data_IF_711839067469
#
_entry.id   IF_711839067469
#
_cell.length_a   1.000
_cell.length_b   1.000
_cell.length_c   1.000
_cell.angle_alpha   90.00
_cell.angle_beta   90.00
_cell.angle_gamma   90.00
#
_symmetry.space_group_name_H-M   'P 1'
#
loop_
_entity.id
_entity.type
_entity.pdbx_description
1 polymer ?
#
# COMPACT_ATOMS: atom_id res chain seq x y z
N UNK A 1 -46.14 31.43 9.28
CA UNK A 1 -45.50 31.48 8.20
C UNK A 1 -45.53 30.32 7.09
N UNK A 2 -46.42 29.12 6.63
CA UNK A 2 -45.44 28.41 6.11
C UNK A 2 -44.32 28.54 5.07
N UNK A 3 -43.38 27.26 5.19
CA UNK A 3 -42.95 26.55 3.62
C UNK A 3 -41.68 25.72 4.44
N UNK A 4 -42.30 24.48 4.25
CA UNK A 4 -42.40 23.24 3.58
C UNK A 4 -41.26 22.81 2.15
N UNK A 5 -41.10 22.09 2.41
CA UNK A 5 -39.84 20.71 1.92
C UNK A 5 -40.64 19.64 2.83
N UNK A 6 -41.26 18.40 2.02
CA UNK A 6 -41.65 17.70 2.23
C UNK A 6 -40.82 16.41 1.18
N UNK A 7 -40.53 15.08 2.13
CA UNK A 7 -40.14 13.98 1.24
C UNK A 7 -41.25 12.93 1.84
N UNK A 8 -41.96 12.25 0.89
CA UNK A 8 -42.89 11.15 1.03
C UNK A 8 -41.97 10.14 0.76
N UNK A 9 -42.48 9.03 1.98
CA UNK A 9 -42.18 7.28 2.10
C UNK A 9 -43.37 6.79 1.82
N UNK A 10 -43.81 5.96 1.18
CA UNK A 10 -44.30 4.77 1.21
C UNK A 10 -44.30 3.82 2.30
N UNK A 11 -44.98 4.04 3.22
CA UNK A 11 -45.32 2.74 4.39
C UNK A 11 -46.37 1.60 3.51
N UNK A 12 -46.24 0.59 3.49
CA UNK A 12 -47.36 -0.30 3.16
C UNK A 12 -46.88 -1.32 4.36
N UNK A 13 -47.46 -1.76 5.56
CA UNK A 13 -48.04 -2.99 6.20
C UNK A 13 -49.68 -3.07 5.39
N UNK A 14 -49.43 -4.09 5.17
CA UNK A 14 -50.85 -5.41 4.72
C UNK A 14 -50.50 -6.65 4.76
N UNK A 15 -50.66 -7.14 5.92
CA UNK A 15 -50.96 -8.13 6.28
C UNK A 15 -51.62 -9.87 4.91
N UNK A 16 -51.28 -10.42 4.75
CA UNK A 16 -52.59 -11.95 4.68
C UNK A 16 -51.68 -13.14 4.81
N UNK A 17 -52.22 -13.98 5.30
CA UNK A 17 -51.92 -15.11 6.07
C UNK A 17 -52.28 -16.26 5.36
N UNK A 18 -51.72 -17.40 5.70
CA UNK A 18 -51.82 -18.87 4.81
C UNK A 18 -50.91 -18.97 3.27
N UNK A 19 -49.78 -19.98 3.11
CA UNK A 19 -49.70 -21.19 3.28
C UNK A 19 -48.80 -22.08 3.64
N UNK A 20 -49.06 -22.80 4.65
CA UNK A 20 -47.75 -24.43 5.02
C UNK A 20 -47.71 -25.12 3.92
N UNK A 21 -46.75 -25.53 3.06
CA UNK A 21 -46.61 -26.64 3.00
C UNK A 21 -45.09 -26.78 2.36
N UNK A 22 -44.03 -27.53 3.61
CA UNK A 22 -43.04 -28.14 3.19
C UNK A 22 -42.20 -27.73 1.89
N UNK A 23 -41.08 -27.13 2.86
CA UNK A 23 -39.95 -26.82 1.65
C UNK A 23 -38.89 -27.14 2.44
N UNK A 24 -38.06 -28.98 2.29
CA UNK A 24 -37.08 -29.51 2.84
C UNK A 24 -35.68 -28.82 2.24
N UNK A 25 -35.18 -28.03 3.38
CA UNK A 25 -33.77 -26.96 3.01
C UNK A 25 -32.89 -27.97 2.58
N UNK A 26 -33.07 -29.65 2.11
CA UNK A 26 -31.55 -30.45 1.06
C UNK A 26 -32.18 -30.21 0.03
N UNK A 27 -33.22 -29.61 -0.70
CA UNK A 27 -33.25 -29.56 -2.07
C UNK A 27 -32.94 -28.77 -3.26
N UNK A 28 -31.38 -28.43 -2.68
CA UNK A 28 -30.77 -27.48 -3.08
C UNK A 28 -29.51 -28.18 -4.10
N UNK A 29 -29.47 -29.20 -4.12
CA UNK A 29 -28.64 -29.79 -4.66
C UNK A 29 -28.93 -30.62 -5.60
N UNK A 30 -29.77 -30.95 -6.35
CA UNK A 30 -30.86 -31.47 -7.37
C UNK A 30 -30.05 -30.98 -8.40
N UNK A 31 -28.84 -32.19 -9.32
CA UNK A 31 -28.45 -32.75 -10.58
C UNK A 31 -29.87 -32.67 -11.11
N UNK A 32 -30.43 -31.45 -11.62
CA UNK A 32 -31.12 -31.75 -12.78
C UNK A 32 -30.55 -32.33 -14.38
N UNK A 33 -30.57 -33.40 -14.35
CA UNK A 33 -30.75 -34.20 -15.54
C UNK A 33 -31.56 -33.51 -16.61
N UNK A 34 -31.02 -31.97 -16.89
CA UNK A 34 -32.22 -31.58 -17.81
C UNK A 34 -31.19 -31.22 -18.85
N UNK A 35 -31.21 -32.57 -19.95
CA UNK A 35 -31.15 -32.01 -21.19
C UNK A 35 -30.50 -31.07 -21.67
N UNK A 36 -29.21 -30.76 -21.03
CA UNK A 36 -28.24 -29.60 -21.92
C UNK A 36 -27.14 -30.33 -22.67
N UNK A 37 -27.28 -30.69 -24.03
CA UNK A 37 -26.52 -31.11 -24.88
C UNK A 37 -24.91 -30.79 -24.35
N UNK A 38 -24.42 -32.26 -24.69
CA UNK A 38 -22.74 -32.02 -24.43
C UNK A 38 -21.83 -31.15 -25.27
N UNK A 39 -22.45 -30.58 -26.45
CA UNK A 39 -22.26 -29.24 -27.13
C UNK A 39 -22.39 -27.39 -26.45
N UNK A 40 -22.96 -27.84 -25.21
CA UNK A 40 -23.60 -26.64 -24.53
C UNK A 40 -22.08 -26.68 -23.21
N UNK A 41 -21.81 -27.89 -23.25
CA UNK A 41 -21.29 -28.21 -21.98
C UNK A 41 -19.46 -27.90 -23.16
N UNK A 42 -19.36 -28.00 -24.08
CA UNK A 42 -18.22 -27.91 -25.22
C UNK A 42 -18.15 -26.44 -25.21
N UNK A 43 -19.02 -25.33 -25.46
CA UNK A 43 -19.07 -24.52 -25.81
C UNK A 43 -18.80 -23.36 -24.85
N UNK A 44 -19.43 -23.76 -23.32
CA UNK A 44 -18.94 -23.20 -22.05
C UNK A 44 -17.80 -23.94 -21.59
N UNK A 45 -16.69 -24.84 -21.95
CA UNK A 45 -15.40 -25.44 -21.59
C UNK A 45 -14.11 -24.45 -23.00
N UNK A 46 -15.01 -24.38 -24.12
CA UNK A 46 -14.70 -23.63 -25.10
C UNK A 46 -14.44 -22.29 -25.30
N UNK A 47 -15.10 -21.41 -24.32
CA UNK A 47 -15.27 -19.79 -23.65
C UNK A 47 -14.22 -19.95 -22.72
N UNK A 48 -14.03 -21.05 -21.95
CA UNK A 48 -13.41 -20.73 -20.36
C UNK A 48 -11.99 -21.34 -21.16
N UNK A 49 -11.79 -22.02 -22.03
CA UNK A 49 -10.58 -22.60 -22.85
C UNK A 49 -10.19 -21.13 -23.67
N UNK A 50 -11.13 -20.73 -24.50
CA UNK A 50 -10.61 -19.42 -24.99
C UNK A 50 -9.77 -17.96 -24.52
N UNK A 51 -11.19 -18.08 -23.02
CA UNK A 51 -10.40 -17.07 -22.09
C UNK A 51 -9.63 -17.21 -20.88
N UNK A 52 -9.22 -18.49 -21.31
CA UNK A 52 -7.99 -19.00 -20.39
C UNK A 52 -7.12 -18.86 -21.89
N UNK A 53 -6.93 -19.16 -23.30
CA UNK A 53 -5.79 -18.86 -23.94
C UNK A 53 -5.33 -17.37 -24.15
N UNK A 54 -6.39 -16.85 -24.35
CA UNK A 54 -6.02 -15.29 -24.81
C UNK A 54 -5.47 -14.55 -23.38
N UNK A 55 -5.69 -15.46 -22.46
CA UNK A 55 -4.92 -14.67 -20.83
C UNK A 55 -3.63 -15.10 -21.04
N UNK A 56 -3.66 -16.16 -21.24
CA UNK A 56 -1.48 -16.92 -21.29
C UNK A 56 -1.07 -16.74 -22.79
N UNK A 57 -1.79 -15.90 -23.51
CA UNK A 57 -0.88 -15.47 -24.94
C UNK A 57 -0.98 -13.72 -24.56
N UNK A 58 -1.51 -13.18 -23.35
CA UNK A 58 -1.78 -11.75 -23.67
C UNK A 58 0.07 -11.25 -22.57
N UNK A 59 0.81 -9.76 -23.59
CA UNK A 59 2.18 -9.52 -22.43
C UNK A 59 1.84 -9.52 -20.79
N UNK A 60 0.43 -8.92 -20.70
CA UNK A 60 0.00 -8.97 -19.46
C UNK A 60 -0.24 -10.19 -18.17
N UNK A 61 -0.59 -10.89 -19.04
CA UNK A 61 -0.32 -12.60 -18.85
C UNK A 61 0.90 -13.55 -18.32
N UNK A 62 2.21 -13.12 -19.27
CA UNK A 62 3.59 -13.62 -19.53
C UNK A 62 4.27 -13.02 -18.00
N UNK A 63 3.07 -12.45 -17.25
CA UNK A 63 4.59 -11.55 -16.49
C UNK A 63 4.65 -12.03 -14.95
N UNK A 64 5.59 -12.21 -14.14
CA UNK A 64 5.51 -12.93 -12.79
C UNK A 64 4.04 -12.98 -11.67
N UNK A 65 3.27 -11.94 -12.18
CA UNK A 65 1.44 -12.11 -11.89
C UNK A 65 0.47 -11.86 -12.76
N UNK A 66 -0.32 -12.84 -12.85
CA UNK A 66 -1.17 -12.96 -14.26
C UNK A 66 -2.61 -11.72 -13.56
N UNK A 67 -1.88 -10.97 -13.57
CA UNK A 67 -2.77 -9.34 -13.23
C UNK A 67 -4.54 -9.21 -14.00
N UNK A 68 -4.47 -10.16 -14.97
CA UNK A 68 -5.74 -9.32 -15.86
C UNK A 68 -6.74 -10.87 -15.38
N UNK A 69 -5.83 -12.18 -14.75
CA UNK A 69 -6.99 -13.48 -14.00
C UNK A 69 -7.32 -12.91 -12.49
N UNK A 70 -6.38 -11.96 -12.34
CA UNK A 70 -6.48 -11.20 -10.93
C UNK A 70 -7.67 -10.51 -10.98
N UNK A 71 -7.83 -9.29 -12.03
CA UNK A 71 -9.09 -8.58 -11.63
C UNK A 71 -9.88 -9.53 -12.65
N UNK A 72 -10.18 -10.22 -13.14
CA UNK A 72 -11.37 -11.27 -13.50
C UNK A 72 -11.97 -12.41 -12.54
N UNK A 73 -11.38 -12.92 -11.75
CA UNK A 73 -11.45 -13.53 -10.27
C UNK A 73 -12.19 -12.08 -9.28
N UNK A 74 -11.24 -11.20 -8.83
CA UNK A 74 -11.84 -10.10 -8.29
C UNK A 74 -13.49 -9.42 -8.38
N UNK A 75 -13.13 -9.32 -9.75
CA UNK A 75 -14.92 -8.99 -10.38
C UNK A 75 -16.09 -9.22 -10.08
N UNK A 76 -15.18 -10.96 -10.35
CA UNK A 76 -16.53 -12.08 -10.29
C UNK A 76 -17.13 -12.31 -8.58
N UNK A 77 -16.38 -12.01 -7.90
CA UNK A 77 -16.90 -11.87 -6.52
C UNK A 77 -17.67 -10.54 -5.70
N UNK A 78 -17.18 -9.87 -6.42
CA UNK A 78 -17.82 -8.46 -5.97
C UNK A 78 -18.70 -7.92 -7.35
N UNK A 79 -19.43 -8.72 -8.12
CA UNK A 79 -20.18 -8.71 -8.96
C UNK A 79 -22.03 -8.51 -8.96
N UNK A 80 -22.23 -7.98 -7.65
CA UNK A 80 -23.70 -7.78 -7.06
C UNK A 80 -23.64 -6.53 -6.87
N UNK A 81 -22.34 -5.24 -6.88
CA UNK A 81 -22.46 -4.08 -6.36
C UNK A 81 -23.24 -3.54 -7.35
N UNK A 82 -23.74 -2.36 -6.75
CA UNK A 82 -24.72 -1.20 -7.10
C UNK A 82 -23.64 -0.28 -7.87
N UNK A 83 -24.48 0.58 -8.55
CA UNK A 83 -23.70 1.90 -9.46
C UNK A 83 -24.06 2.81 -8.20
N UNK A 84 -23.24 3.91 -8.06
CA UNK A 84 -23.10 4.82 -6.83
C UNK A 84 -24.18 5.98 -7.88
N UNK A 85 -25.15 6.32 -7.32
CA UNK A 85 -26.11 7.50 -7.10
C UNK A 85 -25.61 9.01 -7.66
N UNK A 86 -26.41 9.88 -8.59
CA UNK A 86 -25.59 11.21 -8.16
C UNK A 86 -25.99 11.81 -6.78
N UNK A 87 -26.50 11.24 -6.29
CA UNK A 87 -27.36 11.42 -4.69
C UNK A 87 -26.19 11.10 -3.91
N UNK A 88 -25.83 9.99 -3.43
CA UNK A 88 -24.82 9.54 -3.16
C UNK A 88 -23.30 10.20 -3.29
N UNK A 89 -22.81 10.69 -4.44
CA UNK A 89 -21.99 11.48 -5.21
C UNK A 89 -21.85 12.77 -4.25
N UNK A 90 -23.08 13.59 -4.34
CA UNK A 90 -23.44 14.64 -3.82
C UNK A 90 -22.99 14.70 -2.44
N UNK A 91 -23.36 13.72 -2.29
CA UNK A 91 -22.96 13.31 -0.26
C UNK A 91 -21.53 13.54 0.65
N UNK A 92 -21.19 12.63 -0.86
CA UNK A 92 -19.57 12.17 -0.42
C UNK A 92 -19.08 13.30 -0.72
N UNK A 93 -19.13 14.37 -1.45
CA UNK A 93 -18.61 15.41 -2.10
C UNK A 93 -18.81 16.61 -0.69
N UNK A 94 -20.54 16.86 -0.49
CA UNK A 94 -20.30 17.77 1.27
C UNK A 94 -19.86 17.05 2.05
N UNK A 95 -19.96 15.76 2.47
CA UNK A 95 -19.11 15.07 3.45
C UNK A 95 -17.16 15.61 3.48
N UNK A 96 -16.75 15.26 2.54
CA UNK A 96 -15.53 15.60 2.62
C UNK A 96 -15.36 16.82 2.53
N UNK A 97 -16.07 18.10 1.81
CA UNK A 97 -16.07 19.49 1.84
C UNK A 97 -16.25 19.85 3.88
N UNK A 98 -17.19 19.15 4.28
CA UNK A 98 -17.22 19.77 5.41
C UNK A 98 -15.94 19.23 6.62
N UNK A 99 -15.69 18.23 6.21
CA UNK A 99 -14.96 17.23 6.81
C UNK A 99 -12.86 18.31 6.98
N UNK A 100 -13.00 18.68 5.67
CA UNK A 100 -11.48 19.53 4.99
C UNK A 100 -11.70 21.08 6.17
N UNK A 101 -13.11 21.25 6.04
CA UNK A 101 -13.56 22.77 6.72
C UNK A 101 -13.01 22.06 8.47
N UNK A 102 -13.21 21.03 8.82
CA UNK A 102 -12.92 20.72 10.16
C UNK A 102 -11.36 20.65 10.66
N UNK A 103 -10.77 19.95 9.93
CA UNK A 103 -9.80 19.70 10.27
C UNK A 103 -8.72 20.17 9.64
N UNK A 104 -8.85 21.81 9.58
CA UNK A 104 -8.07 22.87 9.37
C UNK A 104 -7.80 23.07 11.11
N UNK A 105 -8.78 22.72 12.07
CA UNK A 105 -8.59 23.37 12.88
C UNK A 105 -7.32 22.58 13.77
N UNK A 106 -7.23 21.35 13.62
CA UNK A 106 -6.37 20.49 14.08
C UNK A 106 -5.33 19.70 13.81
N UNK A 107 -4.89 20.23 12.25
CA UNK A 107 -3.53 20.05 11.98
C UNK A 107 -3.11 21.68 11.10
N UNK A 108 -1.65 21.60 10.92
CA UNK A 108 -1.03 22.75 10.16
C UNK A 108 -0.87 22.41 8.35
N UNK A 109 -1.03 20.84 8.20
CA UNK A 109 -0.98 20.06 6.48
C UNK A 109 -2.51 20.96 5.88
N UNK A 110 -2.27 21.32 4.80
CA UNK A 110 -3.16 22.19 4.54
C UNK A 110 -4.14 21.34 3.22
N UNK A 111 -5.51 21.31 3.41
CA UNK A 111 -6.30 20.98 2.54
C UNK A 111 -5.60 20.17 1.17
N UNK A 112 -5.93 18.52 0.61
CA UNK A 112 -4.76 18.04 -0.34
C UNK A 112 -4.84 19.26 -1.79
N UNK A 113 -6.41 19.01 -1.57
CA UNK A 113 -6.88 19.99 -3.36
C UNK A 113 -6.77 19.26 -4.16
N UNK A 114 -7.53 18.01 -4.28
CA UNK A 114 -8.09 16.99 -5.20
C UNK A 114 -9.43 16.84 -5.75
N UNK A 115 -9.24 15.97 -6.51
CA UNK A 115 -10.47 15.43 -7.07
C UNK A 115 -11.36 14.17 -5.95
N UNK A 116 -12.41 14.77 -5.38
CA UNK A 116 -13.17 14.14 -4.55
C UNK A 116 -14.31 12.94 -5.13
N UNK A 117 -14.56 11.89 -4.85
CA UNK A 117 -15.03 10.80 -5.67
C UNK A 117 -15.92 9.74 -5.48
N UNK A 118 -16.77 9.67 -5.20
CA UNK A 118 -17.88 8.35 -4.73
C UNK A 118 -17.48 6.72 -6.01
N UNK A 119 -17.28 5.96 -5.13
CA UNK A 119 -16.84 5.05 -5.66
C UNK A 119 -18.34 3.42 -5.19
N UNK A 120 -18.06 2.71 -6.17
CA UNK A 120 -18.18 1.01 -5.53
C UNK A 120 -16.94 0.21 -5.46
N UNK A 121 -17.23 -1.09 -4.92
CA UNK A 121 -16.12 -1.98 -5.48
C UNK A 121 -15.49 -2.16 -6.12
N UNK A 122 -16.18 -2.15 -7.55
CA UNK A 122 -15.61 -2.66 -8.63
C UNK A 122 -14.89 -1.36 -9.09
N UNK A 123 -15.11 -0.32 -9.18
CA UNK A 123 -14.56 1.52 -9.50
C UNK A 123 -13.34 1.33 -8.26
N UNK A 124 -13.27 0.89 -6.97
CA UNK A 124 -12.28 0.72 -6.05
C UNK A 124 -10.58 -0.10 -6.68
N UNK A 125 -11.65 -1.30 -6.91
CA UNK A 125 -10.48 -1.89 -7.57
C UNK A 125 -10.38 -2.28 -9.12
N UNK A 126 -10.64 -1.46 -10.16
CA UNK A 126 -10.03 -0.91 -11.30
C UNK A 126 -8.83 0.09 -10.66
N UNK A 127 -9.45 1.04 -9.93
CA UNK A 127 -8.65 2.54 -9.66
C UNK A 127 -7.32 1.99 -8.66
N UNK A 128 -7.06 1.29 -8.39
CA UNK A 128 -6.39 0.89 -7.10
C UNK A 128 -4.93 0.11 -7.99
N UNK A 129 -5.57 -0.88 -8.71
CA UNK A 129 -5.02 -2.32 -9.47
C UNK A 129 -3.39 -1.57 -9.69
N UNK A 130 -3.11 -0.50 -10.47
CA UNK A 130 -1.95 -0.23 -10.95
C UNK A 130 -0.89 0.45 -9.11
N UNK A 131 -1.37 0.46 -8.23
CA UNK A 131 -0.66 0.28 -7.46
C UNK A 131 -0.32 -0.82 -6.70
N UNK A 132 -1.19 -1.54 -6.86
CA UNK A 132 -1.02 -3.25 -5.96
C UNK A 132 -0.22 -3.69 -7.37
N UNK A 133 0.00 -3.29 -8.74
CA UNK A 133 0.48 -3.82 -9.75
C UNK A 133 2.36 -3.15 -9.08
N UNK A 134 2.29 -2.07 -8.61
CA UNK A 134 4.12 -1.57 -8.24
C UNK A 134 3.95 -2.26 -7.09
N UNK A 135 3.25 -2.53 -6.08
CA UNK A 135 3.59 -2.85 -4.60
C UNK A 135 4.12 -4.54 -4.42
N UNK A 136 3.34 -5.31 -5.65
CA UNK A 136 3.32 -6.69 -5.42
C UNK A 136 4.39 -7.38 -6.96
N UNK A 137 4.46 -6.96 -7.52
CA UNK A 137 5.28 -7.18 -8.88
C UNK A 137 6.71 -7.08 -8.42
N UNK A 138 7.72 -6.19 -7.53
CA UNK A 138 8.66 -7.01 -7.11
C UNK A 138 8.62 -7.76 -6.07
N UNK A 139 7.63 -8.44 -5.21
CA UNK A 139 7.57 -9.69 -4.43
C UNK A 139 7.64 -10.69 -5.18
N UNK A 140 6.78 -11.19 -6.36
CA UNK A 140 6.20 -12.31 -6.94
C UNK A 140 7.46 -12.07 -7.85
N UNK A 141 8.43 -11.77 -8.21
CA UNK A 141 9.85 -11.80 -8.99
C UNK A 141 10.92 -12.02 -8.31
N UNK A 142 10.97 -11.64 -7.29
CA UNK A 142 12.10 -11.98 -5.96
C UNK A 142 11.41 -13.44 -5.58
N UNK A 143 10.26 -14.09 -5.34
CA UNK A 143 9.87 -15.53 -4.94
C UNK A 143 10.27 -16.37 -6.20
N UNK A 144 9.87 -15.88 -7.10
CA UNK A 144 10.19 -16.93 -8.22
C UNK A 144 11.69 -17.36 -8.42
N UNK A 145 12.62 -16.05 -8.12
CA UNK A 145 14.19 -16.15 -8.42
C UNK A 145 14.39 -17.01 -7.54
N UNK A 146 14.07 -16.75 -5.47
CA UNK A 146 14.03 -16.97 -4.44
C UNK A 146 14.02 -18.85 -4.78
N UNK A 147 13.01 -19.04 -5.60
CA UNK A 147 12.47 -20.62 -5.86
C UNK A 147 13.10 -21.52 -6.95
N UNK A 148 13.82 -20.85 -7.35
CA UNK A 148 14.85 -21.19 -8.39
C UNK A 148 16.40 -21.05 -7.88
N UNK A 149 16.60 -20.48 -7.07
CA UNK A 149 17.99 -20.59 -6.37
C UNK A 149 18.02 -21.52 -4.87
N UNK A 150 16.53 -21.79 -4.72
CA UNK A 150 16.61 -23.05 -3.77
C UNK A 150 16.92 -24.73 -4.77
N UNK A 151 16.85 -24.79 -6.02
CA UNK A 151 17.15 -26.01 -6.50
C UNK A 151 18.52 -26.24 -7.04
N UNK A 152 18.56 -27.40 -6.53
CA UNK A 152 20.16 -28.03 -6.88
C UNK A 152 20.23 -27.94 -8.51
N UNK A 153 21.53 -28.01 -8.17
CA UNK A 153 22.39 -27.50 -9.47
C UNK A 153 21.90 -28.44 -11.04
N UNK A 154 22.27 -29.42 -10.61
CA UNK A 154 21.67 -30.26 -11.80
C UNK A 154 20.28 -30.82 -11.89
N UNK A 155 19.62 -30.29 -11.04
CA UNK A 155 17.99 -30.22 -11.32
C UNK A 155 17.51 -28.79 -12.10
N UNK A 156 18.72 -27.89 -11.77
CA UNK A 156 17.96 -26.37 -12.64
C UNK A 156 18.37 -26.56 -14.31
N UNK A 157 20.17 -26.90 -14.82
CA UNK A 157 20.25 -27.56 -15.58
C UNK A 157 19.42 -28.60 -16.65
N UNK A 158 18.92 -29.65 -15.87
CA UNK A 158 17.78 -30.27 -16.77
C UNK A 158 16.29 -29.83 -16.99
N UNK A 159 16.02 -28.62 -16.22
CA UNK A 159 14.63 -28.10 -15.68
C UNK A 159 14.40 -27.01 -16.76
N UNK A 160 15.64 -25.97 -17.96
CA UNK A 160 15.74 -25.07 -18.58
C UNK A 160 14.43 -24.93 -19.44
N UNK A 161 13.95 -25.94 -20.56
CA UNK A 161 12.72 -25.69 -21.04
C UNK A 161 11.27 -25.34 -20.44
N UNK A 162 11.59 -25.96 -19.13
CA UNK A 162 10.30 -26.45 -17.89
C UNK A 162 10.25 -25.07 -17.20
N UNK A 163 11.38 -24.39 -17.15
CA UNK A 163 11.45 -22.75 -16.13
C UNK A 163 10.39 -22.23 -17.07
N UNK A 164 10.18 -21.85 -18.38
CA UNK A 164 9.25 -21.23 -18.72
C UNK A 164 7.48 -21.54 -18.36
N UNK A 165 7.49 -22.63 -18.52
CA UNK A 165 6.26 -23.13 -18.25
C UNK A 165 5.73 -23.19 -16.95
N UNK A 166 6.96 -23.30 -15.77
CA UNK A 166 6.81 -23.07 -14.34
C UNK A 166 6.41 -21.96 -14.10
N UNK A 167 7.08 -20.32 -14.73
CA UNK A 167 6.91 -19.11 -13.97
C UNK A 167 5.78 -18.92 -14.54
N UNK A 168 5.23 -19.37 -16.16
CA UNK A 168 3.56 -18.73 -15.94
C UNK A 168 2.62 -19.23 -15.21
N UNK A 169 3.05 -21.22 -14.63
CA UNK A 169 2.05 -21.49 -14.20
C UNK A 169 1.85 -20.63 -12.38
N UNK A 170 3.19 -20.20 -12.06
CA UNK A 170 3.35 -19.85 -10.62
C UNK A 170 3.10 -18.16 -10.94
N UNK A 171 2.63 -17.74 -12.35
CA UNK A 171 2.46 -16.26 -12.62
C UNK A 171 0.90 -16.46 -12.26
N UNK A 172 0.29 -17.61 -12.68
CA UNK A 172 -1.25 -17.67 -12.86
C UNK A 172 -1.49 -18.28 -11.36
N UNK A 173 -1.14 -18.70 -10.31
CA UNK A 173 -1.23 -19.04 -8.88
C UNK A 173 -1.45 -17.96 -8.57
N UNK A 174 -0.34 -17.15 -8.28
CA UNK A 174 -0.61 -15.64 -8.16
C UNK A 174 -1.78 -14.66 -8.50
N UNK A 175 -1.87 -14.75 -9.26
CA UNK A 175 -3.47 -14.01 -9.86
C UNK A 175 -3.87 -14.36 -9.20
N UNK A 176 -4.31 -15.50 -8.77
CA UNK A 176 -5.46 -16.54 -8.63
C UNK A 176 -5.60 -15.53 -6.79
N UNK A 177 -4.33 -15.99 -6.23
CA UNK A 177 -4.57 -15.47 -5.01
C UNK A 177 -5.06 -14.11 -4.63
N UNK A 178 -3.88 -13.52 -5.55
CA UNK A 178 -4.32 -11.77 -5.69
C UNK A 178 -5.95 -11.50 -6.15
N UNK A 179 -6.30 -12.19 -6.96
CA UNK A 179 -7.51 -11.76 -7.73
C UNK A 179 -8.83 -12.20 -6.10
N UNK A 180 -8.71 -12.99 -5.81
CA UNK A 180 -9.39 -13.22 -4.37
C UNK A 180 -9.08 -12.00 -3.21
N UNK A 181 -7.62 -12.27 -3.20
CA UNK A 181 -7.73 -11.08 -2.11
C UNK A 181 -8.42 -9.79 -2.06
N UNK A 182 -7.79 -9.02 -3.33
CA UNK A 182 -8.57 -7.88 -4.24
C UNK A 182 -9.80 -8.21 -3.81
N UNK A 183 -10.68 -8.87 -4.17
CA UNK A 183 -12.36 -9.07 -4.43
C UNK A 183 -12.50 -8.54 -2.87
N UNK A 184 -12.24 -9.48 -1.97
CA UNK A 184 -12.12 -9.47 -0.29
C UNK A 184 -11.87 -7.91 -0.27
N UNK A 185 -11.00 -7.46 -0.23
CA UNK A 185 -10.64 -6.20 -0.02
C UNK A 185 -11.35 -4.92 -0.01
N UNK A 186 -12.30 -5.15 -1.75
CA UNK A 186 -12.80 -4.44 -2.59
C UNK A 186 -13.97 -4.15 -1.94
N UNK A 187 -15.01 -5.26 -1.41
CA UNK A 187 -15.95 -5.42 -0.99
C UNK A 187 -15.99 -4.97 0.59
N UNK A 188 -15.29 -4.71 1.54
CA UNK A 188 -14.59 -4.31 2.36
C UNK A 188 -14.04 -2.66 2.53
N UNK A 189 -13.73 -2.39 1.41
CA UNK A 189 -13.14 -0.77 1.69
C UNK A 189 -14.16 0.18 1.56
N UNK A 190 -13.46 1.15 2.45
CA UNK A 190 -14.30 2.28 2.31
C UNK A 190 -14.14 3.78 2.31
N UNK A 191 -12.76 3.56 1.90
CA UNK A 191 -12.15 4.76 1.04
C UNK A 191 -11.09 4.25 0.17
N UNK A 192 -10.01 5.05 -0.27
CA UNK A 192 -9.18 4.82 -1.24
C UNK A 192 -7.68 4.13 -0.28
N UNK A 193 -8.19 4.50 0.58
CA UNK A 193 -6.69 4.41 1.57
C UNK A 193 -6.75 3.78 2.73
N UNK A 194 -8.46 3.23 3.15
CA UNK A 194 -8.82 2.89 4.50
C UNK A 194 -7.83 1.43 4.92
N UNK A 195 -6.99 1.14 4.62
CA UNK A 195 -6.21 -0.30 4.98
C UNK A 195 -4.89 0.72 4.81
N UNK A 196 -4.63 1.75 5.26
CA UNK A 196 -2.93 2.12 5.75
C UNK A 196 -2.02 2.23 4.48
N UNK A 197 -2.56 1.85 3.54
CA UNK A 197 -1.63 2.13 2.09
C UNK A 197 -2.36 2.88 1.15
N UNK A 198 -1.37 3.71 0.78
CA UNK A 198 -1.97 5.04 -0.32
C UNK A 198 -2.07 4.16 -1.57
N UNK A 199 -3.24 3.23 -1.77
CA UNK A 199 -3.41 2.62 -3.14
C UNK A 199 -4.15 3.31 -3.98
N UNK A 200 -5.04 4.24 -3.78
CA UNK A 200 -5.93 5.78 -4.68
C UNK A 200 -5.12 6.17 -5.40
N UNK A 201 -5.07 6.78 -7.07
CA UNK A 201 -4.49 7.37 -7.53
C UNK A 201 -3.96 8.97 -6.83
N UNK A 202 -3.55 9.56 -6.89
CA UNK A 202 -2.76 11.07 -6.40
C UNK A 202 -3.54 11.54 -6.32
N UNK A 203 -4.29 12.57 -5.27
CA UNK A 203 -4.77 13.10 -5.40
C UNK A 203 -6.27 13.27 -5.81
N UNK A 204 -6.59 11.75 -4.88
CA UNK A 204 -7.92 11.68 -5.28
C UNK A 204 -8.44 11.17 -3.61
N UNK A 205 -9.23 11.51 -3.42
CA UNK A 205 -10.21 11.45 -1.83
C UNK A 205 -11.68 10.84 -2.65
N UNK A 206 -11.63 9.20 -2.06
CA UNK A 206 -12.60 8.60 -2.90
C UNK A 206 -13.03 7.77 -1.62
N UNK A 207 -14.35 7.91 -1.59
CA UNK A 207 -15.62 6.92 -0.64
C UNK A 207 -16.31 6.20 -1.07
N UNK A 208 -16.81 5.28 -0.49
CA UNK A 208 -17.78 3.88 -0.70
C UNK A 208 -18.93 4.07 -0.03
N UNK A 209 -20.20 4.78 -0.65
CA UNK A 209 -21.23 5.71 0.43
C UNK A 209 -22.24 4.13 0.70
N UNK A 210 -21.62 2.95 -0.52
CA UNK A 210 -22.47 1.60 -0.15
C UNK A 210 -22.42 0.97 1.01
N UNK A 211 -21.01 0.32 1.11
CA UNK A 211 -20.06 0.15 1.72
C UNK A 211 -20.54 0.87 3.26
N UNK A 212 -20.09 2.12 3.44
CA UNK A 212 -20.31 3.15 4.47
C UNK A 212 -21.24 3.33 5.14
N UNK A 213 -22.66 3.09 4.50
CA UNK A 213 -24.34 2.72 5.03
C UNK A 213 -24.21 1.57 5.60
N UNK A 214 -23.74 0.16 4.97
CA UNK A 214 -23.48 -0.49 5.52
C UNK A 214 -22.85 -0.94 7.07
N UNK A 215 -21.68 0.00 7.40
CA UNK A 215 -20.92 -0.01 8.35
C UNK A 215 -22.32 0.61 9.56
N UNK A 216 -22.89 2.10 9.06
CA UNK A 216 -23.54 2.79 9.68
C UNK A 216 -24.59 1.99 10.04
N UNK A 217 -25.09 0.56 9.44
CA UNK A 217 -26.32 0.10 10.15
C UNK A 217 -25.71 -0.47 11.02
N UNK A 218 -25.06 -1.39 11.03
CA UNK A 218 -23.96 -2.74 12.23
C UNK A 218 -24.38 -1.64 13.21
N UNK A 219 -23.47 -0.41 13.25
CA UNK A 219 -22.88 0.63 14.50
C UNK A 219 -24.21 1.53 14.74
N UNK A 220 -25.29 1.19 14.37
CA UNK A 220 -26.42 1.67 14.60
C UNK A 220 -26.43 3.77 14.78
N UNK A 221 -25.68 3.98 13.75
CA UNK A 221 -25.35 5.29 13.72
C UNK A 221 -25.35 6.16 12.42
N UNK A 222 -26.01 7.33 12.95
CA UNK A 222 -26.58 7.76 11.27
C UNK A 222 -25.73 8.02 10.34
N UNK A 223 -26.03 7.47 9.36
CA UNK A 223 -25.39 7.41 8.05
C UNK A 223 -24.50 8.57 7.72
N UNK A 224 -25.16 10.13 7.88
CA UNK A 224 -24.26 11.16 7.39
C UNK A 224 -22.97 11.34 8.38
N UNK A 225 -23.06 10.74 10.05
CA UNK A 225 -22.26 11.14 10.92
C UNK A 225 -21.06 9.94 10.40
N UNK A 226 -21.33 8.96 9.78
CA UNK A 226 -20.28 7.89 9.40
C UNK A 226 -19.95 8.61 8.30
N UNK A 227 -20.39 9.22 7.30
CA UNK A 227 -19.91 9.82 5.99
C UNK A 227 -19.06 10.33 6.30
N UNK A 228 -19.49 11.89 6.96
CA UNK A 228 -18.66 12.90 7.71
C UNK A 228 -17.20 12.15 8.05
N UNK A 229 -17.41 11.25 8.91
CA UNK A 229 -16.46 10.53 9.79
C UNK A 229 -15.46 9.82 9.18
N UNK A 230 -15.95 8.78 8.28
CA UNK A 230 -15.23 8.29 6.91
C UNK A 230 -14.35 9.34 6.06
N UNK A 231 -15.00 10.16 5.71
CA UNK A 231 -14.52 11.48 4.84
C UNK A 231 -13.42 12.20 5.50
N UNK A 232 -13.55 12.81 6.62
CA UNK A 232 -12.24 13.35 7.45
C UNK A 232 -11.06 12.32 7.74
N UNK A 233 -11.33 10.95 8.00
CA UNK A 233 -10.18 9.85 7.99
C UNK A 233 -9.59 9.84 7.06
N UNK A 234 -10.08 9.75 5.66
CA UNK A 234 -9.42 10.17 4.18
C UNK A 234 -9.02 11.09 3.71
N UNK A 235 -9.54 12.03 4.07
CA UNK A 235 -9.57 13.85 3.97
C UNK A 235 -7.63 13.71 4.70
N UNK A 236 -7.27 13.36 5.90
CA UNK A 236 -6.34 13.53 6.67
C UNK A 236 -5.52 12.92 6.56
N UNK A 237 -5.51 11.51 5.97
CA UNK A 237 -4.18 10.70 5.24
C UNK A 237 -3.94 11.58 3.42
N UNK A 238 -5.22 12.15 3.07
CA UNK A 238 -4.63 12.87 1.92
C UNK A 238 -3.85 14.27 1.71
N UNK A 239 -3.70 14.66 3.02
CA UNK A 239 -3.59 15.63 3.30
C UNK A 239 -1.48 15.25 3.50
N UNK A 240 -1.74 14.07 4.26
CA UNK A 240 -0.39 13.38 4.48
C UNK A 240 0.48 13.29 3.45
N UNK A 241 -0.18 12.30 2.54
CA UNK A 241 0.13 12.08 1.03
C UNK A 241 0.88 12.71 0.40
N UNK A 242 -0.18 13.92 0.38
CA UNK A 242 -0.05 15.28 -0.74
C UNK A 242 1.45 15.96 0.04
N UNK A 243 1.62 16.50 0.84
CA UNK A 243 2.43 17.53 1.49
C UNK A 243 3.37 16.78 2.59
N UNK A 244 3.88 15.41 2.43
CA UNK A 244 4.78 14.59 3.24
C UNK A 244 5.34 14.03 1.53
N UNK A 245 6.58 14.80 0.86
CA UNK A 245 6.68 14.05 -0.23
C UNK A 245 7.39 12.62 -0.15
N UNK A 246 7.85 12.43 1.00
CA UNK A 246 8.79 11.04 0.84
C UNK A 246 7.84 10.08 1.67
N UNK A 247 7.14 10.40 1.89
CA UNK A 247 6.03 8.84 2.39
C UNK A 247 5.22 8.05 2.01
N UNK A 248 5.02 8.48 0.68
CA UNK A 248 4.44 7.36 -0.48
C UNK A 248 5.56 6.21 -0.76
N UNK A 249 6.51 7.00 -1.14
CA UNK A 249 7.76 6.36 -1.56
C UNK A 249 8.83 5.71 -0.52
N UNK A 250 8.37 5.72 0.79
CA UNK A 250 8.96 5.41 1.83
C UNK A 250 8.12 4.32 2.15
N UNK A 251 6.78 4.04 2.40
CA UNK A 251 5.72 3.11 2.70
C UNK A 251 6.45 2.17 1.36
N UNK A 252 5.46 2.03 -0.18
CA UNK A 252 6.37 1.15 -1.76
C UNK A 252 8.12 0.62 -0.62
N UNK A 253 8.87 1.56 -0.74
CA UNK A 253 10.20 1.00 -0.96
C UNK A 253 10.34 0.14 0.61
N UNK A 254 9.52 0.37 1.59
CA UNK A 254 9.73 -0.13 3.16
C UNK A 254 8.75 -1.71 2.61
N UNK A 255 7.49 -1.61 1.62
CA UNK A 255 7.12 -2.97 1.23
C UNK A 255 8.17 -4.09 0.54
N UNK A 256 9.01 -3.45 -0.44
CA UNK A 256 9.70 -3.80 -0.96
C UNK A 256 11.36 -4.53 -0.48
N UNK A 257 11.68 -3.62 0.37
CA UNK A 257 12.78 -3.98 0.67
C UNK A 257 12.37 -5.24 1.95
N UNK A 258 11.45 -4.79 2.64
CA UNK A 258 10.82 -6.13 3.33
C UNK A 258 10.53 -7.47 2.75
N UNK A 259 9.95 -7.53 1.25
CA UNK A 259 10.10 -8.60 0.26
C UNK A 259 11.38 -9.11 0.39
N UNK A 260 12.00 -8.43 0.11
CA UNK A 260 13.66 -8.82 -0.28
C UNK A 260 14.72 -9.68 0.75
N UNK A 261 13.88 -9.46 1.87
CA UNK A 261 14.74 -9.92 3.01
C UNK A 261 13.98 -11.61 3.37
N UNK A 262 12.90 -11.41 2.28
CA UNK A 262 12.11 -12.99 2.56
C UNK A 262 12.81 -14.62 1.94
N UNK A 263 13.09 -15.04 2.48
CA UNK A 263 13.69 -16.17 1.78
C UNK A 263 13.23 -17.44 2.44
N UNK A 264 12.85 -18.51 1.44
CA UNK A 264 12.23 -19.83 1.35
C UNK A 264 13.39 -20.67 2.27
N UNK A 265 12.43 -20.98 3.20
CA UNK A 265 13.09 -21.93 4.16
C UNK A 265 12.69 -23.60 4.62
N UNK A 266 13.30 -23.93 3.84
CA UNK A 266 13.23 -25.34 3.62
C UNK A 266 14.09 -26.64 4.14
N UNK A 267 14.55 -25.95 5.18
CA UNK A 267 15.20 -27.15 6.20
C UNK A 267 14.04 -27.80 6.83
N UNK A 268 13.19 -27.71 7.64
CA UNK A 268 11.76 -28.80 7.35
C UNK A 268 11.65 -29.71 6.54
N UNK A 269 11.75 -29.52 5.47
CA UNK A 269 11.73 -30.41 4.27
C UNK A 269 13.08 -31.32 3.99
N UNK A 270 14.55 -30.74 4.32
CA UNK A 270 15.69 -31.53 4.41
C UNK A 270 15.33 -32.51 5.53
N UNK A 271 15.12 -31.88 6.82
CA UNK A 271 15.09 -32.76 7.72
C UNK A 271 13.79 -33.92 7.78
N UNK A 272 12.92 -33.86 7.10
CA UNK A 272 11.99 -34.41 6.58
C UNK A 272 12.51 -35.65 5.54
N UNK A 273 13.37 -35.42 5.04
CA UNK A 273 13.67 -36.30 4.10
C UNK A 273 14.97 -36.82 4.35
N UNK A 274 15.40 -36.63 5.16
CA UNK A 274 16.51 -36.96 6.53
C UNK A 274 16.16 -38.10 7.18
N UNK A 275 14.95 -37.89 7.87
CA UNK A 275 14.68 -38.66 8.64
C UNK A 275 14.14 -40.04 8.11
N UNK A 276 13.34 -40.03 6.68
CA UNK A 276 12.99 -40.71 5.65
C UNK A 276 14.05 -41.59 4.89
N UNK A 277 15.29 -41.80 5.20
CA UNK A 277 15.97 -42.79 4.85
C UNK A 277 16.56 -43.33 3.46
N UNK A 278 15.63 -42.77 2.57
CA UNK A 278 15.77 -43.06 1.31
C UNK A 278 16.66 -43.90 0.48
N UNK A 279 17.94 -43.36 0.99
CA UNK A 279 19.21 -44.05 0.26
C UNK A 279 19.94 -45.23 0.73
N UNK A 280 18.91 -45.72 1.69
CA UNK A 280 19.27 -47.33 2.39
C UNK A 280 18.40 -48.63 1.06
N UNK A 281 18.20 -48.38 0.13
CA UNK A 281 17.86 -48.95 -0.75
C UNK A 281 16.73 -50.24 -0.75
N UNK A 282 16.08 -49.68 0.69
CA UNK A 282 15.43 -51.23 0.84
C UNK A 282 13.68 -50.56 0.43
N UNK A 283 13.04 -51.96 -0.66
CA UNK A 283 12.00 -51.64 -0.80
C UNK A 283 10.77 -51.65 0.38
N UNK A 284 10.95 -52.13 1.68
CA UNK A 284 10.02 -51.21 2.73
C UNK A 284 10.30 -50.47 3.73
N UNK A 285 11.15 -50.18 3.55
CA UNK A 285 11.89 -48.86 3.79
C UNK A 285 10.80 -47.56 3.30
N UNK A 286 11.26 -47.52 1.43
CA UNK A 286 10.54 -46.74 0.68
C UNK A 286 8.63 -46.91 0.76
N UNK A 287 8.57 -47.74 1.15
CA UNK A 287 7.09 -48.03 1.49
C UNK A 287 6.58 -47.64 2.94
N UNK A 288 7.29 -47.47 3.79
CA UNK A 288 6.97 -46.73 5.05
C UNK A 288 7.38 -44.96 4.77
N UNK A 289 8.62 -45.22 3.89
CA UNK A 289 8.48 -43.31 3.94
C UNK A 289 7.63 -42.98 2.81
N UNK A 290 6.91 -43.19 1.79
CA UNK A 290 5.59 -42.94 0.86
C UNK A 290 4.58 -42.85 1.94
N UNK A 291 4.18 -43.69 2.89
CA UNK A 291 3.55 -43.37 3.73
C UNK A 291 3.38 -42.18 4.89
N UNK A 292 4.31 -42.16 5.37
CA UNK A 292 5.01 -41.17 5.72
C UNK A 292 5.29 -39.56 5.25
N UNK A 293 5.35 -39.40 3.71
CA UNK A 293 5.55 -38.38 2.76
C UNK A 293 3.59 -37.79 3.01
N UNK A 294 2.90 -38.79 2.71
CA UNK A 294 1.49 -38.45 2.49
C UNK A 294 0.53 -38.00 2.95
N UNK A 295 0.95 -37.77 4.47
CA UNK A 295 0.28 -36.79 5.69
C UNK A 295 1.60 -35.66 5.98
N UNK A 296 2.92 -35.34 5.53
CA UNK A 296 4.11 -34.27 5.95
C UNK A 296 2.86 -33.46 4.72
N UNK A 297 3.34 -31.83 5.74
CA UNK A 297 3.16 -30.56 4.68
C UNK A 297 4.92 -30.57 4.38
N UNK A 298 4.78 -30.37 2.86
CA UNK A 298 6.36 -30.09 2.31
C UNK A 298 5.99 -29.08 1.77
N UNK A 299 5.35 -27.79 2.00
CA UNK A 299 4.86 -26.63 1.38
C UNK A 299 6.11 -25.82 2.08
N UNK A 300 7.17 -25.21 1.12
CA UNK A 300 7.95 -24.15 1.42
C UNK A 300 7.72 -23.21 2.25
N UNK A 301 8.72 -22.66 3.63
CA UNK A 301 8.08 -21.80 4.86
C UNK A 301 8.68 -21.15 3.78
N UNK A 302 8.33 -19.81 4.35
CA UNK A 302 9.06 -18.21 3.78
C UNK A 302 9.14 -17.31 5.69
N UNK A 303 10.47 -17.17 5.48
CA UNK A 303 11.26 -16.71 6.71
C UNK A 303 12.12 -15.21 6.19
N UNK A 304 12.08 -14.13 6.97
CA UNK A 304 12.56 -12.89 6.98
C UNK A 304 13.62 -12.51 7.19
N UNK A 305 14.94 -12.54 6.65
CA UNK A 305 16.21 -12.34 7.38
C UNK A 305 15.95 -10.49 7.51
N UNK A 306 15.29 -9.89 7.28
CA UNK A 306 15.56 -8.63 7.54
C UNK A 306 14.08 -8.66 8.60
N UNK A 307 13.81 -9.10 9.75
CA UNK A 307 13.16 -8.88 10.98
C UNK A 307 12.77 -7.26 11.43
N UNK A 308 13.81 -6.04 11.19
CA UNK A 308 13.98 -4.69 11.26
C UNK A 308 12.82 -3.89 9.93
N UNK A 309 13.00 -4.53 9.20
CA UNK A 309 12.30 -4.03 7.94
C UNK A 309 10.24 -4.44 8.52
N UNK A 310 10.36 -5.42 8.61
CA UNK A 310 8.51 -5.63 9.33
C UNK A 310 8.85 -4.38 10.29
N UNK A 311 9.27 -4.32 11.23
CA UNK A 311 9.00 -3.23 12.79
C UNK A 311 8.97 -1.59 11.94
N UNK A 312 9.81 -1.69 10.92
CA UNK A 312 9.40 -0.38 10.76
C UNK A 312 8.59 0.05 9.73
N UNK A 313 8.50 -1.06 8.78
CA UNK A 313 6.94 -0.91 7.84
C UNK A 313 5.53 -0.37 8.96
N UNK A 314 5.36 -1.21 10.32
CA UNK A 314 4.21 -1.61 11.35
C UNK A 314 4.42 -0.27 12.16
N UNK A 315 5.56 0.41 12.44
CA UNK A 315 6.11 1.16 12.99
C UNK A 315 5.53 2.67 11.73
N UNK A 316 5.74 2.71 10.53
CA UNK A 316 5.23 3.40 9.89
C UNK A 316 3.58 4.05 10.16
N UNK A 317 3.33 2.66 9.41
CA UNK A 317 1.57 2.43 9.37
C UNK A 317 0.78 2.84 10.46
N UNK A 318 1.24 2.73 11.54
CA UNK A 318 0.98 2.50 13.21
C UNK A 318 0.97 4.56 13.12
N UNK A 319 2.08 4.80 13.12
CA UNK A 319 2.38 6.23 13.08
C UNK A 319 1.39 7.42 12.60
N UNK A 320 1.32 6.94 11.50
CA UNK A 320 0.64 7.45 10.09
C UNK A 320 -1.22 7.62 10.12
N UNK A 321 -1.51 5.82 10.78
CA UNK A 321 -2.91 6.12 11.49
C UNK A 321 -3.09 6.84 12.82
N UNK A 322 -1.89 6.53 13.78
CA UNK A 322 -2.80 7.05 14.87
C UNK A 322 -2.50 8.65 14.69
N UNK A 323 -2.02 9.30 13.62
CA UNK A 323 -1.92 10.80 13.31
C UNK A 323 -3.26 11.22 12.91
N UNK A 324 -3.87 10.18 12.17
CA UNK A 324 -4.94 9.90 10.83
C UNK A 324 -6.27 10.20 12.04
N UNK A 325 -5.97 9.53 13.36
CA UNK A 325 -6.71 8.81 14.61
C UNK A 325 -6.96 10.27 14.87
N UNK A 326 -5.80 10.73 15.69
CA UNK A 326 -5.81 11.57 16.82
C UNK A 326 -6.61 13.03 15.97
N UNK A 327 -5.61 13.71 14.85
CA UNK A 327 -6.74 14.68 14.09
C UNK A 327 -7.70 14.76 13.91
N UNK A 328 -8.45 13.47 13.66
CA UNK A 328 -9.77 13.17 13.40
C UNK A 328 -10.86 13.54 14.54
N UNK A 329 -10.06 12.97 15.47
CA UNK A 329 -10.63 13.30 17.08
C UNK A 329 -10.85 14.44 17.75
N UNK A 330 -9.78 15.24 16.99
CA UNK A 330 -9.99 16.71 18.18
C UNK A 330 -11.10 17.13 16.85
N UNK A 331 -10.68 17.41 15.48
CA UNK A 331 -11.08 18.15 14.34
C UNK A 331 -13.25 17.53 15.03
N UNK A 332 -13.21 16.24 15.48
CA UNK A 332 -14.81 16.04 15.08
C UNK A 332 -15.52 15.90 16.65
N UNK A 333 -14.98 15.34 17.33
CA UNK A 333 -14.82 14.98 18.74
C UNK A 333 -15.74 15.72 19.29
N UNK A 334 -15.64 17.36 19.29
CA UNK A 334 -16.74 18.07 20.13
C UNK A 334 -18.16 18.29 19.24
N UNK A 335 -17.77 18.25 17.68
CA UNK A 335 -19.10 18.34 16.68
C UNK A 335 -20.26 17.41 16.20
N UNK A 336 -19.46 16.00 16.48
CA UNK A 336 -20.26 14.84 16.25
C UNK A 336 -20.42 13.92 17.71
N UNK A 337 -21.34 13.59 17.93
CA UNK A 337 -21.17 13.04 19.58
C UNK A 337 -20.76 11.34 19.19
N UNK A 338 -21.09 11.10 17.89
CA UNK A 338 -20.66 9.35 18.12
C UNK A 338 -19.25 9.05 17.68
N UNK A 339 -18.20 10.26 17.36
CA UNK A 339 -17.11 10.52 17.32
C UNK A 339 -16.50 9.28 18.02
N UNK A 340 -16.52 8.71 19.20
CA UNK A 340 -16.18 8.39 19.94
C UNK A 340 -16.50 6.88 20.05
N UNK A 341 -17.30 6.15 19.26
CA UNK A 341 -17.87 5.17 19.22
C UNK A 341 -17.70 4.57 17.94
N UNK A 342 -17.46 5.35 16.48
CA UNK A 342 -17.03 5.78 15.57
C UNK A 342 -15.16 5.24 15.98
N UNK A 343 -14.40 5.42 16.52
CA UNK A 343 -12.98 5.97 16.88
C UNK A 343 -12.95 4.26 17.31
N UNK A 344 -13.56 3.97 18.57
CA UNK A 344 -13.75 2.28 18.98
C UNK A 344 -13.82 0.95 18.38
N UNK A 345 -14.70 1.88 17.30
CA UNK A 345 -15.16 0.51 16.13
C UNK A 345 -14.12 0.72 15.23
N UNK A 346 -13.71 1.80 14.65
CA UNK A 346 -12.38 1.78 13.94
C UNK A 346 -11.23 1.13 14.38
N UNK A 347 -11.29 1.34 15.70
CA UNK A 347 -10.08 -0.04 16.29
C UNK A 347 -9.94 -1.15 15.84
N UNK A 348 -11.49 -1.13 16.69
CA UNK A 348 -12.06 -2.87 16.53
C UNK A 348 -11.65 -3.76 14.76
N UNK A 349 -12.28 -3.15 14.04
CA UNK A 349 -11.78 -3.23 12.84
C UNK A 349 -10.72 -3.44 12.40
N UNK A 350 -9.47 -2.78 12.83
CA UNK A 350 -8.06 -3.25 13.03
C UNK A 350 -7.79 -4.13 13.21
N UNK A 351 -7.97 -4.32 14.71
CA UNK A 351 -7.57 -5.35 15.43
C UNK A 351 -7.52 -6.55 15.67
N UNK A 352 -8.43 -6.67 14.58
CA UNK A 352 -9.33 -8.02 14.20
C UNK A 352 -8.72 -8.66 13.17
N UNK A 353 -7.64 -7.99 12.86
CA UNK A 353 -6.53 -8.38 11.64
C UNK A 353 -7.28 -8.08 10.24
N UNK A 354 -7.95 -7.09 9.75
CA UNK A 354 -8.85 -7.07 8.78
C UNK A 354 -8.82 -7.62 7.54
N UNK A 355 -9.44 -7.81 6.44
CA UNK A 355 -9.08 -8.57 5.76
C UNK A 355 -8.02 -8.05 4.68
N UNK A 356 -7.20 -6.85 4.82
CA UNK A 356 -6.40 -6.30 4.08
C UNK A 356 -5.17 -6.83 4.38
N UNK A 357 -4.73 -7.07 5.67
CA UNK A 357 -3.93 -7.89 6.53
C UNK A 357 -3.75 -9.43 5.71
N UNK A 358 -5.06 -9.67 5.95
CA UNK A 358 -5.23 -11.36 5.15
C UNK A 358 -4.73 -11.31 3.85
N UNK A 359 -5.19 -10.17 3.60
CA UNK A 359 -5.19 -10.54 1.74
C UNK A 359 -3.60 -9.92 1.38
N UNK A 360 -3.09 -9.04 2.03
CA UNK A 360 -1.68 -8.69 1.84
C UNK A 360 -0.64 -10.08 2.37
N UNK A 361 -1.32 -10.46 3.24
CA UNK A 361 -0.35 -11.95 3.97
C UNK A 361 -0.58 -12.73 3.13
N UNK A 362 -1.89 -13.25 2.33
CA UNK A 362 -2.17 -14.62 1.10
C UNK A 362 -1.37 -14.17 -0.16
N UNK A 363 -1.14 -12.95 -0.41
CA UNK A 363 -0.58 -12.79 -1.62
C UNK A 363 0.76 -12.54 -1.48
N UNK A 364 1.24 -11.51 -1.05
CA UNK A 364 2.87 -11.23 -0.63
C UNK A 364 3.41 -12.36 0.13
N UNK A 365 3.07 -13.42 0.87
CA UNK A 365 3.41 -14.45 1.79
C UNK A 365 3.98 -13.37 3.20
N UNK A 366 3.27 -12.86 3.64
CA UNK A 366 4.34 -11.58 4.39
C UNK A 366 3.18 -11.87 5.81
N UNK A 367 3.61 -11.94 7.30
CA UNK A 367 2.93 -12.05 8.46
C UNK A 367 3.45 -10.59 8.75
N UNK A 368 2.44 -9.52 8.89
CA UNK A 368 2.68 -8.12 9.40
C UNK A 368 1.89 -8.25 10.52
N UNK A 369 2.08 -8.11 11.78
CA UNK A 369 1.83 -7.62 13.03
C UNK A 369 0.61 -6.53 12.63
N UNK A 370 -0.40 -6.64 13.77
CA UNK A 370 -1.50 -5.52 13.58
C UNK A 370 -0.82 -4.59 13.77
N UNK A 371 -0.45 -3.27 13.33
CA UNK A 371 0.30 -1.96 13.65
C UNK A 371 -0.29 -1.05 15.19
N UNK A 372 -0.06 -0.76 16.03
CA UNK A 372 0.45 0.07 16.95
C UNK A 372 -0.19 1.32 16.91
N UNK A 373 -1.81 1.38 16.73
CA UNK A 373 -2.38 2.39 16.25
C UNK A 373 -2.54 3.27 17.50
N UNK A 374 -3.33 2.24 18.52
CA UNK A 374 -3.77 3.21 19.98
C UNK A 374 -2.14 3.72 20.53
N UNK A 375 -0.77 3.08 20.53
CA UNK A 375 -0.33 3.67 21.19
C UNK A 375 0.27 5.11 20.31
N UNK A 376 0.41 5.01 18.65
CA UNK A 376 0.84 6.21 18.12
C UNK A 376 -0.07 7.25 18.41
N UNK A 377 -1.81 7.17 18.52
CA UNK A 377 -2.43 7.74 18.58
C UNK A 377 -2.42 9.01 19.95
N UNK A 378 -2.15 8.17 21.14
CA UNK A 378 -2.22 8.46 22.48
C UNK A 378 -0.29 9.22 22.27
N UNK A 379 0.78 8.84 21.73
CA UNK A 379 2.00 9.37 21.37
C UNK A 379 1.57 10.36 20.80
N UNK A 380 0.86 10.80 19.92
CA UNK A 380 0.50 11.96 18.93
C UNK A 380 -0.53 13.13 19.94
N UNK A 381 -1.25 12.59 20.52
CA UNK A 381 -2.05 13.12 21.49
C UNK A 381 -1.15 13.81 22.70
N UNK A 382 -0.38 12.95 23.13
CA UNK A 382 0.45 13.63 24.11
C UNK A 382 1.54 14.80 23.72
N UNK A 383 2.08 14.28 22.60
CA UNK A 383 2.37 15.42 21.72
C UNK A 383 1.91 16.51 21.47
N UNK A 384 0.87 16.67 21.55
CA UNK A 384 -0.15 18.11 21.10
C UNK A 384 -0.19 18.66 22.04
N UNK A 385 -0.31 18.14 23.38
CA UNK A 385 -0.61 18.39 24.77
C UNK A 385 0.35 18.94 25.10
N UNK A 386 1.74 18.84 24.65
CA UNK A 386 2.84 19.30 25.39
C UNK A 386 3.67 20.44 24.26
N UNK A 387 3.74 20.15 22.91
CA UNK A 387 4.40 21.47 21.85
C UNK A 387 3.23 21.71 21.32
N UNK A 388 2.08 21.55 21.24
CA UNK A 388 0.63 22.31 19.86
C UNK A 388 0.78 21.24 18.83
N UNK A 389 -0.03 21.92 18.17
CA UNK A 389 -0.10 20.80 16.38
C UNK A 389 1.04 21.45 15.78
N UNK A 390 1.24 22.44 15.73
CA UNK A 390 2.96 22.93 15.02
C UNK A 390 3.68 22.34 14.75
N UNK A 391 4.38 22.14 15.89
CA UNK A 391 5.58 21.24 16.62
C UNK A 391 5.15 19.75 15.91
N UNK A 392 4.36 19.29 17.01
CA UNK A 392 3.74 17.60 16.46
C UNK A 392 3.59 17.41 14.89
N UNK A 393 3.28 18.08 14.15
CA UNK A 393 3.50 18.21 12.66
C UNK A 393 4.44 18.20 11.89
N UNK A 394 5.57 19.41 12.86
CA UNK A 394 6.72 19.06 11.83
C UNK A 394 7.37 17.81 11.95
N UNK A 395 7.20 16.84 12.92
CA UNK A 395 7.89 15.41 12.67
C UNK A 395 7.63 15.25 11.41
N UNK A 396 6.93 15.36 10.43
CA UNK A 396 6.47 14.96 8.94
C UNK A 396 7.33 15.43 8.49
N UNK A 397 8.37 16.14 8.43
CA UNK A 397 9.40 17.52 7.54
C UNK A 397 10.51 16.81 7.02
N UNK A 398 10.57 15.60 7.92
CA UNK A 398 11.77 14.67 7.21
C UNK A 398 11.67 13.22 7.88
N UNK A 399 11.98 11.74 7.40
CA UNK A 399 11.76 10.75 8.16
C UNK A 399 12.23 10.33 8.99
N UNK A 400 13.66 11.53 9.33
CA UNK A 400 14.47 11.10 10.72
C UNK A 400 13.77 11.34 11.61
N UNK A 401 12.60 12.25 12.23
CA UNK A 401 12.17 13.50 12.62
C UNK A 401 11.29 12.70 13.18
N UNK A 402 10.93 11.00 12.49
CA UNK A 402 9.59 10.26 13.27
C UNK A 402 9.71 9.84 13.87
N UNK A 403 9.04 9.55 15.07
CA UNK A 403 8.99 8.81 15.74
C UNK A 403 9.29 7.29 15.52
N UNK A 404 10.33 6.34 16.92
CA UNK A 404 10.55 5.04 16.59
C UNK A 404 9.49 3.96 16.92
N UNK A 405 10.13 2.87 16.76
CA UNK A 405 9.16 1.45 17.65
C UNK A 405 9.24 2.15 19.26
N UNK A 406 10.83 2.16 19.69
CA UNK A 406 10.60 2.33 21.05
C UNK A 406 9.68 3.58 21.74
N UNK A 407 9.75 4.71 20.79
CA UNK A 407 8.78 5.69 21.47
C UNK A 407 7.33 5.55 21.04
N UNK A 408 7.30 4.79 20.78
CA UNK A 408 5.79 4.19 20.93
C UNK A 408 5.12 3.63 22.42
N UNK A 409 5.98 2.98 23.16
CA UNK A 409 5.83 2.47 24.07
C UNK A 409 6.38 3.72 24.95
N UNK A 410 7.36 4.57 24.82
CA UNK A 410 7.58 5.46 25.77
C UNK A 410 7.74 6.96 25.20
N UNK A 411 6.50 7.62 25.12
CA UNK A 411 6.74 8.97 24.19
C UNK A 411 7.03 9.97 24.84
N UNK A 412 7.54 9.93 25.58
CA UNK A 412 8.27 11.07 26.41
C UNK A 412 9.60 12.03 25.72
N UNK A 413 10.54 10.45 25.92
CA UNK A 413 11.63 11.06 25.11
C UNK A 413 11.55 11.33 23.55
N UNK A 414 10.97 10.95 22.85
CA UNK A 414 10.12 11.94 21.95
C UNK A 414 10.07 12.83 21.95
N UNK A 415 9.35 12.93 23.09
CA UNK A 415 8.56 14.59 23.29
C UNK A 415 9.76 15.33 23.65
N UNK A 416 10.18 15.25 24.24
CA UNK A 416 11.75 15.67 24.62
C UNK A 416 12.86 16.62 23.42
N UNK A 417 12.39 15.67 22.39
CA UNK A 417 13.45 15.98 21.24
C UNK A 417 12.17 17.11 20.88
N UNK A 418 11.02 16.89 20.58
CA UNK A 418 10.33 18.10 20.23
C UNK A 418 10.57 19.67 20.94
N UNK A 419 10.63 19.29 22.03
CA UNK A 419 10.99 20.66 22.86
C UNK A 419 12.04 21.33 23.00
N UNK A 420 13.43 20.23 22.77
CA UNK A 420 14.62 21.17 22.42
C UNK A 420 14.63 21.51 21.29
N UNK A 421 13.87 22.96 21.31
CA UNK A 421 14.32 24.02 20.30
C UNK A 421 15.44 24.40 19.88
N UNK A 422 16.59 24.08 20.60
CA UNK A 422 17.93 24.30 20.20
C UNK A 422 18.05 23.83 18.48
N UNK A 423 18.18 24.89 17.51
CA UNK A 423 19.01 24.08 16.14
C UNK A 423 20.22 23.94 17.12
N UNK A 424 20.93 23.09 16.07
CA UNK A 424 22.01 22.07 17.21
C UNK A 424 23.24 23.14 16.69
N UNK A 425 23.14 24.24 17.80
CA UNK A 425 24.64 24.94 17.60
C UNK A 425 25.71 24.96 16.81
N UNK A 426 26.14 23.09 17.45
CA UNK A 426 27.20 22.34 16.06
C UNK A 426 26.71 22.48 14.50
N UNK A 427 25.21 22.54 14.41
CA UNK A 427 24.93 22.79 13.08
C UNK A 427 24.98 24.18 12.66
N UNK A 428 24.76 25.46 12.68
CA UNK A 428 24.73 26.60 12.48
C UNK A 428 26.63 26.66 12.38
N UNK A 429 26.75 26.59 13.15
CA UNK A 429 28.25 26.47 13.79
C UNK A 429 29.01 26.27 12.30
N UNK A 430 28.46 24.65 11.97
CA UNK A 430 29.41 23.75 10.85
C UNK A 430 28.83 24.14 9.25
N UNK A 431 27.39 24.73 9.64
CA UNK A 431 27.37 25.13 8.25
C UNK A 431 28.00 26.33 7.86
N UNK A 432 28.13 27.33 9.12
CA UNK A 432 28.93 28.64 8.72
C UNK A 432 30.32 28.70 8.73
N UNK A 433 30.81 27.28 8.80
CA UNK A 433 31.89 26.46 8.79
C UNK A 433 32.07 26.43 7.20
N UNK A 434 31.44 25.67 6.74
CA UNK A 434 31.28 25.07 5.74
C UNK A 434 31.26 26.84 4.50
N UNK A 435 29.97 27.59 5.12
CA UNK A 435 29.75 28.19 3.73
C UNK A 435 31.45 29.57 4.13
N UNK A 436 32.29 29.44 4.85
CA UNK A 436 33.23 29.81 5.26
C UNK A 436 34.72 29.11 3.97
N UNK A 437 34.83 27.75 4.42
CA UNK A 437 35.40 26.87 3.57
C UNK A 437 35.11 27.33 2.36
N UNK A 438 33.77 27.46 1.68
CA UNK A 438 33.62 28.12 0.27
C UNK A 438 34.29 29.24 -0.04
N UNK A 439 33.57 30.17 0.75
CA UNK A 439 34.15 31.39 0.72
C UNK A 439 35.61 31.64 0.61
N UNK A 440 36.79 30.60 0.71
CA UNK A 440 37.77 31.09 0.81
C UNK A 440 38.38 30.08 0.06
N UNK A 441 37.51 29.31 -0.57
CA UNK A 441 37.83 28.45 -1.70
C UNK A 441 37.83 29.06 -2.85
N UNK A 442 36.74 30.02 -3.08
CA UNK A 442 36.13 31.21 -4.58
C UNK A 442 37.46 32.29 -4.13
N UNK A 443 37.91 32.19 -2.60
CA UNK A 443 39.06 33.72 -2.77
C UNK A 443 40.75 33.13 -3.04
N UNK A 444 40.61 31.92 -3.12
CA UNK A 444 42.13 31.44 -3.47
C UNK A 444 42.45 31.38 -5.19
N UNK A 445 41.07 31.19 -6.20
CA UNK A 445 41.27 31.27 -7.09
C UNK A 445 41.30 32.62 -7.52
N UNK A 446 40.83 34.10 -6.95
CA UNK A 446 41.42 35.11 -7.02
C UNK A 446 42.78 35.82 -7.01
N UNK A 447 43.05 35.08 -6.38
CA UNK A 447 44.50 35.43 -6.12
C UNK A 447 45.87 34.96 -6.60
N UNK A 448 45.41 34.27 -7.49
CA UNK A 448 46.40 34.36 -8.97
C UNK A 448 46.52 34.57 -10.06
N UNK A 449 46.01 35.72 -10.28
CA UNK A 449 45.69 36.11 -11.82
C UNK A 449 46.16 38.05 -11.34
N UNK A 450 46.99 38.22 -11.17
CA UNK A 450 47.34 39.40 -11.15
C UNK A 450 48.74 39.85 -10.42
N UNK A 451 49.44 39.41 -11.40
CA UNK A 451 50.95 40.24 -12.06
C UNK A 451 51.01 39.75 -13.41
N UNK A 452 50.39 40.48 -14.63
CA UNK A 452 50.84 41.19 -15.64
C UNK A 452 49.97 42.31 -16.38
N UNK A 453 49.68 43.43 -16.57
CA UNK A 453 50.47 44.05 -17.68
C UNK A 453 49.95 45.59 -17.36
N UNK A 454 50.87 46.38 -17.34
CA UNK A 454 50.66 47.67 -17.45
C UNK A 454 51.80 48.36 -18.78
N UNK A 455 51.38 48.98 -19.45
CA UNK A 455 51.02 49.62 -20.55
C UNK A 455 51.54 49.21 -22.16
N UNK A 456 51.06 49.23 -22.97
CA UNK A 456 50.08 50.46 -23.27
C UNK A 456 49.95 50.98 -24.91
N UNK A 457 48.62 51.04 -25.35
CA UNK A 457 48.06 51.59 -26.13
C UNK A 457 48.70 51.71 -28.11
N UNK A 458 46.88 51.29 -29.04
CA UNK A 458 47.39 51.69 -29.95
C UNK A 458 48.23 52.19 -30.81
N UNK A 459 48.04 51.27 -32.20
CA UNK A 459 47.58 52.00 -33.66
C UNK A 459 47.49 51.33 -34.78
N UNK A 460 46.73 51.49 -35.34
CA UNK A 460 46.70 50.55 -37.07
C UNK A 460 47.62 49.98 -37.37
N UNK A 461 47.00 49.12 -38.94
CA UNK A 461 47.19 49.02 -40.13
C UNK A 461 48.61 48.92 -40.97
N UNK A 462 48.33 48.03 -42.01
CA UNK A 462 48.75 47.32 -42.65
C UNK A 462 50.65 46.67 -43.49
N UNK A 463 50.27 45.60 -43.94
CA UNK A 463 51.01 45.42 -45.48
C UNK A 463 52.54 44.57 -45.13
N UNK A 464 52.47 43.50 -45.70
CA UNK A 464 53.79 43.16 -46.12
C UNK A 464 54.95 42.72 -45.76
N UNK A 465 54.92 41.12 -46.37
CA UNK A 465 56.18 40.29 -46.63
C UNK A 465 57.15 40.27 -46.56
N UNK A 466 57.67 38.90 -46.12
CA UNK A 466 59.00 38.54 -46.18
C UNK A 466 60.31 39.01 -45.55
N UNK A 467 60.80 37.71 -44.36
CA UNK A 467 62.08 36.99 -44.98
C UNK A 467 63.15 37.22 -44.00
N UNK A 468 64.07 36.02 -43.69
CA UNK A 468 65.32 35.92 -43.23
C UNK A 468 65.79 36.67 -43.07
N UNK A 469 66.79 36.34 -41.98
CA UNK A 469 68.15 36.30 -41.70
C UNK A 469 68.35 35.77 -40.08
N UNK A 470 69.23 34.56 -39.60
CA UNK A 470 70.04 34.83 -38.35
C UNK A 470 70.94 34.93 -38.89
N UNK A 471 72.27 35.53 -38.13
CA UNK A 471 72.97 34.79 -37.38
C UNK A 471 73.74 34.76 -35.70
N UNK A 472 73.41 33.80 -34.95
CA UNK A 472 74.51 33.51 -34.09
C UNK A 472 75.77 34.34 -34.34
N UNK A 473 76.26 34.96 -33.46
CA UNK A 473 77.75 34.21 -33.02
C UNK A 473 78.10 35.11 -31.57
N UNK A 474 79.29 34.10 -30.83
CA UNK A 474 79.90 34.43 -29.46
C UNK A 474 80.18 35.39 -28.57
N UNK A 475 79.84 34.77 -27.55
CA UNK A 475 80.75 34.33 -26.40
C UNK A 475 80.83 33.57 -25.29
#
# INVERSE_FOLDING_TARGET
MSNGFGFSFPNNDDDDDNDRRDQNPFGAFGFSAGNGGLGDLLNQFGQMLSGMGSSMNSPEGAGPVNYDLAKRIAHQQISRDKEVSEQDRTAVQEAVRLAELWLDDATILPTASGTVTAWNSAQWLDETLPMWQRMVTPVAEHMNSAQLESLPEEAREMMGPMTSMMNSMSGMNFGMKLGHALGDLAAQALTGSDFGLPVSPAGTTALLPHNIQAIARDLNVPGQEVLVYIGAREAARQRLFKHVPWLVERLVSSVEEYAMGLVIDTSHIEEATRELNLESGDPQAIQDAMNKLQGMDLSPRITSRNAGAASRLETLLALVEGWVEHVVTEALGERIPSTKAMTEAWAHRRSTGGSAEKAFSQVVGIELNAPKVEAAAELWRRATVAVGADKRDSAWDHPDLLPTAEHLENPASFIDGLLDDNPDKGFEAEFSKLEEMLRQQDAGDDASDNTSDSAGEDTDADGGEDKEDGPEEEN
#
